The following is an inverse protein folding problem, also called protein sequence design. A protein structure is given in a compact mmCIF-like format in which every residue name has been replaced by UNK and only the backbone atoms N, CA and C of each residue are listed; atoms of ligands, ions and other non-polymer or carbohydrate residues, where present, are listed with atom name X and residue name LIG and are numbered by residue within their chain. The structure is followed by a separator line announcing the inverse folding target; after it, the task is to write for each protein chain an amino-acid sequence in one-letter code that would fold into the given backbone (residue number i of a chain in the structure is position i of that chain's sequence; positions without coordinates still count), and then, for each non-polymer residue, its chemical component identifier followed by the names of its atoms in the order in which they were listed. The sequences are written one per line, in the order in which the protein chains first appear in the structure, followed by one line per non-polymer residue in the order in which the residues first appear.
data_IF_724122936501
#
_entry.id   IF_724122936501
#
_cell.length_a   1.000
_cell.length_b   1.000
_cell.length_c   1.000
_cell.angle_alpha   90.00
_cell.angle_beta   90.00
_cell.angle_gamma   90.00
#
_symmetry.space_group_name_H-M   'P 1'
#
loop_
_entity.id
_entity.type
_entity.pdbx_description
1 polymer ?
#
# COMPACT_ATOMS: atom_id res chain seq x y z
N UNK A 1 16.36 31.98 -16.61
CA UNK A 1 15.78 30.78 -17.16
C UNK A 1 15.74 30.21 -16.10
N UNK A 2 13.87 30.41 -15.62
CA UNK A 2 13.35 29.71 -14.47
C UNK A 2 13.89 28.08 -15.00
N UNK A 3 14.53 27.65 -14.29
CA UNK A 3 14.35 26.08 -14.23
C UNK A 3 12.93 25.34 -14.08
N UNK A 4 12.24 25.04 -15.08
CA UNK A 4 10.90 24.20 -15.04
C UNK A 4 11.34 23.08 -14.27
N UNK A 5 11.22 22.99 -13.17
CA UNK A 5 11.18 21.92 -12.27
C UNK A 5 10.22 21.12 -12.78
N UNK A 6 9.91 20.19 -13.43
CA UNK A 6 9.18 19.13 -14.06
C UNK A 6 8.81 18.06 -12.80
N UNK A 7 7.77 18.98 -11.33
CA UNK A 7 7.21 17.75 -11.00
C UNK A 7 6.57 16.82 -11.54
N UNK A 8 8.00 15.53 -11.11
CA UNK A 8 7.47 14.04 -11.10
C UNK A 8 6.14 13.68 -10.46
N UNK A 9 5.37 13.21 -12.14
CA UNK A 9 3.64 13.25 -11.16
C UNK A 9 4.16 11.78 -10.02
N UNK A 10 5.02 10.98 -10.35
CA UNK A 10 4.97 9.82 -9.98
C UNK A 10 6.01 9.80 -8.65
N UNK A 11 6.06 9.17 -7.66
CA UNK A 11 7.53 8.85 -6.78
C UNK A 11 7.48 7.20 -7.25
N UNK A 12 8.49 7.23 -7.11
CA UNK A 12 9.43 5.53 -7.18
C UNK A 12 8.85 4.78 -5.78
N UNK A 13 8.89 3.68 -6.27
CA UNK A 13 9.23 2.47 -5.00
C UNK A 13 9.78 3.24 -3.72
N UNK A 14 11.43 2.77 -4.27
CA UNK A 14 12.34 3.07 -3.37
C UNK A 14 12.49 4.48 -3.01
N UNK A 15 12.00 5.61 -3.88
CA UNK A 15 11.87 7.10 -3.11
C UNK A 15 10.58 7.24 -2.34
N UNK A 16 9.53 6.35 -2.38
CA UNK A 16 8.29 6.25 -1.40
C UNK A 16 9.07 6.11 -0.33
N UNK A 17 9.66 4.73 -0.07
CA UNK A 17 9.72 4.05 1.30
C UNK A 17 11.18 5.23 1.57
N UNK A 18 11.69 5.87 0.95
CA UNK A 18 12.94 6.75 1.68
C UNK A 18 12.21 8.17 2.05
N UNK A 19 11.09 8.74 1.66
CA UNK A 19 10.14 9.56 1.75
C UNK A 19 9.86 8.95 3.11
N UNK A 20 8.93 8.47 3.20
CA UNK A 20 8.10 7.99 4.54
C UNK A 20 8.97 7.86 5.72
N UNK A 21 10.03 7.12 5.81
CA UNK A 21 11.14 7.02 6.82
C UNK A 21 11.47 8.78 7.33
N UNK A 22 11.66 9.69 5.85
CA UNK A 22 12.04 10.69 6.28
C UNK A 22 11.11 11.59 6.66
N UNK A 23 10.23 11.46 6.56
CA UNK A 23 8.61 12.10 7.53
C UNK A 23 9.32 11.73 9.07
N UNK A 24 9.06 10.52 9.53
CA UNK A 24 9.14 10.42 10.52
C UNK A 24 10.47 10.34 11.44
N UNK A 25 11.38 10.51 10.80
CA UNK A 25 13.02 11.02 11.15
C UNK A 25 12.95 12.66 11.31
N UNK A 26 12.61 13.74 10.68
CA UNK A 26 12.26 14.65 10.56
C UNK A 26 11.83 15.13 11.76
N UNK A 27 10.93 14.26 12.02
CA UNK A 27 9.99 14.68 13.16
C UNK A 27 10.46 14.65 14.45
N UNK A 28 10.95 13.14 15.05
CA UNK A 28 11.10 13.05 15.52
C UNK A 28 12.66 11.68 15.25
N UNK A 29 13.78 12.14 15.39
CA UNK A 29 14.72 10.54 15.48
C UNK A 29 15.12 9.26 16.00
N UNK A 30 14.02 9.58 17.56
CA UNK A 30 14.14 8.41 18.16
C UNK A 30 12.89 7.57 18.11
N UNK A 31 12.10 8.17 16.98
CA UNK A 31 10.67 7.28 16.98
C UNK A 31 10.81 6.05 15.93
N UNK A 32 10.28 4.82 16.04
CA UNK A 32 10.46 3.77 15.47
C UNK A 32 9.51 3.85 13.94
N UNK A 33 10.29 3.21 13.10
CA UNK A 33 9.37 3.19 11.53
C UNK A 33 9.28 1.85 10.91
N UNK A 34 7.92 1.45 10.74
CA UNK A 34 8.14 0.39 9.99
C UNK A 34 6.66 0.37 8.68
N UNK A 35 6.82 -0.43 7.57
CA UNK A 35 6.28 -0.26 6.85
C UNK A 35 6.17 -1.66 5.91
N UNK A 36 4.40 -1.74 5.91
CA UNK A 36 4.08 -3.59 5.15
C UNK A 36 3.13 -3.00 4.81
N UNK A 37 3.05 -4.50 3.84
CA UNK A 37 2.20 -4.81 2.29
C UNK A 37 2.72 -4.57 1.01
N UNK A 38 4.17 -3.68 0.68
CA UNK A 38 5.06 -3.62 -0.53
C UNK A 38 6.31 -4.42 -0.40
N UNK A 39 6.22 -5.40 0.44
CA UNK A 39 7.35 -6.53 0.29
C UNK A 39 8.03 -7.28 -1.19
N UNK A 40 6.61 -7.41 -1.68
CA UNK A 40 6.76 -8.64 -2.65
C UNK A 40 6.81 -7.40 -4.04
N UNK A 41 6.93 -6.00 -3.94
CA UNK A 41 6.73 -5.53 -5.14
C UNK A 41 8.64 -5.19 -5.79
N UNK A 42 8.71 -5.34 -6.73
CA UNK A 42 9.92 -5.27 -7.59
C UNK A 42 10.25 -3.76 -7.81
N UNK A 43 9.21 -3.32 -8.45
CA UNK A 43 8.95 -1.83 -8.72
C UNK A 43 7.91 -1.60 -8.78
N UNK A 44 7.37 0.17 -8.79
CA UNK A 44 6.37 0.66 -8.54
C UNK A 44 6.31 1.80 -8.87
N UNK A 45 5.43 2.46 -9.45
CA UNK A 45 5.02 4.53 -9.25
C UNK A 45 3.47 4.79 -8.32
N UNK A 46 4.07 5.82 -7.43
CA UNK A 46 2.97 5.91 -6.59
C UNK A 46 2.36 7.68 -7.51
N UNK A 47 1.45 8.24 -6.94
CA UNK A 47 1.19 9.10 -7.17
C UNK A 47 1.87 10.30 -6.32
N UNK A 48 2.01 11.19 -6.79
CA UNK A 48 3.19 12.13 -5.96
C UNK A 48 2.51 13.20 -5.34
N UNK A 49 1.27 13.58 -5.38
CA UNK A 49 0.47 14.09 -4.15
C UNK A 49 -0.20 13.53 -3.33
N UNK A 50 0.19 12.64 -3.76
CA UNK A 50 -0.48 10.91 -2.39
C UNK A 50 0.78 11.02 -2.11
N UNK A 51 1.54 10.75 -2.00
CA UNK A 51 2.37 10.46 -1.40
C UNK A 51 3.01 11.33 -0.18
N UNK A 52 2.74 12.85 -0.79
CA UNK A 52 3.10 13.94 -0.43
C UNK A 52 1.58 14.07 1.31
N UNK A 53 0.69 13.56 1.02
CA UNK A 53 -0.22 13.73 2.06
C UNK A 53 -0.33 12.69 2.73
N UNK A 54 0.64 11.64 2.43
CA UNK A 54 0.97 10.62 3.09
C UNK A 54 2.11 10.98 3.98
N UNK A 55 2.96 11.55 3.73
CA UNK A 55 4.04 12.05 4.29
C UNK A 55 3.62 13.20 5.39
N UNK A 56 2.57 13.83 4.78
CA UNK A 56 2.28 14.50 5.89
C UNK A 56 1.17 14.25 6.82
N UNK A 57 0.41 13.29 6.90
CA UNK A 57 0.15 12.29 7.96
C UNK A 57 1.04 11.62 8.80
N UNK A 58 2.24 11.23 7.86
CA UNK A 58 2.98 10.27 9.28
C UNK A 58 4.00 11.64 10.12
N UNK A 59 3.96 12.72 9.51
CA UNK A 59 4.65 14.25 10.19
C UNK A 59 3.40 14.16 11.63
N UNK A 60 2.24 14.19 11.59
CA UNK A 60 1.51 14.22 12.26
C UNK A 60 1.04 13.27 13.54
N UNK A 61 1.64 12.38 13.06
CA UNK A 61 1.54 11.06 14.13
C UNK A 61 2.77 10.81 15.01
N UNK A 62 3.73 11.31 13.84
CA UNK A 62 5.51 11.25 14.42
C UNK A 62 5.32 12.73 15.77
N UNK A 63 4.40 13.66 15.74
CA UNK A 63 4.44 14.78 16.32
C UNK A 63 3.89 14.78 17.77
N UNK A 64 3.00 13.24 18.20
CA UNK A 64 2.66 12.56 19.17
C UNK A 64 3.95 12.30 20.56
N UNK A 65 3.69 12.99 21.24
CA UNK A 65 5.15 12.61 22.03
C UNK A 65 4.89 11.16 22.68
N UNK A 66 3.87 10.55 22.81
CA UNK A 66 3.08 9.37 23.23
C UNK A 66 2.92 8.30 22.72
N UNK A 67 3.93 8.74 21.36
CA UNK A 67 3.49 7.37 20.45
C UNK A 67 4.95 7.01 20.18
N UNK A 68 5.96 5.94 20.31
CA UNK A 68 7.29 5.57 20.09
C UNK A 68 7.56 5.03 19.00
N UNK A 69 6.50 4.38 17.91
CA UNK A 69 6.60 4.10 16.88
C UNK A 69 5.56 4.37 15.58
N UNK A 70 5.70 4.73 15.15
CA UNK A 70 4.78 5.03 13.24
C UNK A 70 5.13 3.95 12.45
N UNK A 71 4.38 3.06 12.75
CA UNK A 71 3.71 2.33 11.85
C UNK A 71 2.77 2.81 10.13
N UNK A 72 3.60 1.89 9.08
CA UNK A 72 2.53 2.15 8.18
C UNK A 72 2.22 0.92 7.12
N UNK A 73 0.93 0.87 6.90
CA UNK A 73 0.72 -0.82 6.47
C UNK A 73 0.36 -0.10 5.00
N UNK A 74 0.63 -0.95 3.94
CA UNK A 74 0.04 -0.65 2.83
C UNK A 74 -1.58 -1.85 2.16
N UNK A 75 -2.32 -1.86 2.23
CA UNK A 75 -3.38 -2.67 1.92
C UNK A 75 -4.32 -2.88 0.32
N UNK A 76 -4.75 -3.38 -0.03
CA UNK A 76 -5.94 -3.52 -1.22
C UNK A 76 -7.08 -2.84 -0.51
N UNK A 77 -7.44 -1.44 -1.49
CA UNK A 77 -8.28 -0.68 -0.80
C UNK A 77 -9.93 -1.37 -1.06
N UNK A 78 -10.12 -2.43 -2.26
CA UNK A 78 -10.84 -3.63 -2.62
C UNK A 78 -10.20 -4.60 -2.56
N UNK A 79 -11.03 -5.34 -0.73
CA UNK A 79 -10.24 -6.69 -0.68
C UNK A 79 -10.58 -7.46 -1.07
N UNK A 80 -11.88 -7.50 -1.92
CA UNK A 80 -12.31 -8.84 -2.70
C UNK A 80 -12.33 -8.95 -4.38
N UNK A 81 -12.10 -10.09 -4.69
CA UNK A 81 -11.44 -9.89 -6.30
C UNK A 81 -11.76 -11.35 -6.70
N UNK A 82 -12.34 -11.55 -8.07
CA UNK A 82 -13.25 -12.60 -8.23
C UNK A 82 -12.21 -13.33 -9.50
N UNK A 83 -11.73 -14.62 -9.47
CA UNK A 83 -10.70 -15.22 -10.10
C UNK A 83 -11.35 -16.50 -10.52
N UNK A 84 -11.08 -16.72 -11.71
CA UNK A 84 -11.05 -17.92 -12.53
C UNK A 84 -10.36 -18.42 -12.03
N UNK A 85 -10.41 -20.21 -12.24
CA UNK A 85 -9.43 -20.92 -11.91
C UNK A 85 -9.71 -22.34 -12.95
N UNK A 86 -8.15 -22.47 -13.42
CA UNK A 86 -8.15 -23.59 -14.68
C UNK A 86 -7.33 -24.57 -14.16
N UNK A 87 -8.59 -25.73 -13.73
CA UNK A 87 -7.73 -26.90 -13.43
C UNK A 87 -7.69 -27.70 -15.27
N UNK A 88 -6.25 -27.56 -15.18
CA UNK A 88 -6.08 -28.47 -16.90
C UNK A 88 -5.00 -29.93 -16.39
N UNK A 89 -5.70 -31.26 -16.74
CA UNK A 89 -5.38 -32.87 -16.84
C UNK A 89 -4.15 -32.63 -18.71
N UNK A 90 -3.06 -32.67 -17.97
CA UNK A 90 -1.50 -32.45 -19.21
C UNK A 90 -1.38 -34.28 -19.41
N UNK A 91 -1.33 -34.11 -20.31
CA UNK A 91 -0.83 -35.84 -21.05
C UNK A 91 0.46 -35.73 -21.26
N UNK A 92 1.13 -37.31 -21.32
CA UNK A 92 2.77 -37.65 -21.46
C UNK A 92 3.50 -36.61 -22.52
N UNK A 93 2.72 -36.15 -23.61
CA UNK A 93 3.46 -35.46 -24.20
C UNK A 93 2.81 -33.98 -24.37
N UNK A 94 2.77 -33.35 -23.27
CA UNK A 94 2.36 -31.85 -22.81
C UNK A 94 1.28 -31.14 -22.95
N UNK A 95 0.37 -32.03 -23.72
CA UNK A 95 -0.40 -31.54 -24.63
C UNK A 95 -2.13 -31.73 -23.40
N UNK A 96 -2.71 -30.94 -23.48
CA UNK A 96 -4.21 -30.56 -22.25
C UNK A 96 -5.22 -31.25 -23.04
N UNK A 97 -5.43 -32.63 -22.30
CA UNK A 97 -6.81 -33.02 -22.54
C UNK A 97 -7.99 -32.94 -22.36
N UNK A 98 -8.03 -32.61 -21.05
CA UNK A 98 -9.13 -32.05 -20.19
C UNK A 98 -8.61 -30.36 -19.45
N UNK A 99 -9.62 -29.61 -19.23
CA UNK A 99 -9.83 -28.00 -18.34
C UNK A 99 -11.39 -28.35 -17.87
N UNK A 100 -11.21 -28.04 -16.15
CA UNK A 100 -12.01 -28.28 -15.42
C UNK A 100 -12.16 -25.94 -15.06
N UNK A 101 -13.29 -25.32 -15.78
CA UNK A 101 -12.89 -23.89 -14.91
C UNK A 101 -13.91 -23.74 -13.74
N UNK A 102 -13.47 -23.35 -12.93
CA UNK A 102 -14.37 -22.14 -11.40
C UNK A 102 -14.24 -21.15 -10.76
N UNK A 103 -14.93 -21.09 -10.63
CA UNK A 103 -15.01 -19.24 -10.12
C UNK A 103 -14.21 -19.62 -8.48
N UNK A 104 -13.49 -18.41 -8.07
CA UNK A 104 -13.57 -18.70 -6.48
C UNK A 104 -13.31 -16.97 -6.30
N UNK A 105 -13.97 -16.36 -4.84
CA UNK A 105 -13.43 -14.91 -4.61
C UNK A 105 -12.36 -15.14 -3.70
N UNK A 106 -10.70 -14.48 -3.88
CA UNK A 106 -10.22 -14.36 -3.24
C UNK A 106 -10.30 -12.89 -1.78
N UNK A 107 -10.49 -13.17 -0.97
CA UNK A 107 -10.83 -12.20 0.23
C UNK A 107 -9.51 -12.11 1.23
N UNK A 108 -9.39 -10.57 0.86
CA UNK A 108 -8.20 -10.15 2.00
C UNK A 108 -8.76 -9.48 3.29
N UNK A 109 -8.22 -9.21 4.21
CA UNK A 109 -8.86 -8.69 5.65
C UNK A 109 -8.48 -7.09 5.19
N UNK A 110 -9.68 -6.52 5.90
CA UNK A 110 -10.18 -5.00 6.10
C UNK A 110 -8.98 -4.44 6.48
N UNK A 111 -9.24 -2.93 6.66
CA UNK A 111 -8.62 -1.92 7.45
C UNK A 111 -9.10 -2.68 8.65
N UNK A 112 -10.25 -2.88 9.73
CA UNK A 112 -9.93 -3.63 10.49
C UNK A 112 -9.32 -4.57 11.24
N UNK A 113 -8.95 -4.89 10.47
CA UNK A 113 -7.66 -5.94 11.40
C UNK A 113 -6.71 -5.30 11.86
N UNK A 114 -6.05 -4.16 11.42
CA UNK A 114 -5.23 -3.37 11.82
C UNK A 114 -5.60 -1.99 12.65
N UNK A 115 -7.11 -1.53 12.92
CA UNK A 115 -7.39 -0.46 14.00
C UNK A 115 -8.15 -1.10 15.20
N UNK A 116 -8.20 -2.75 15.01
CA UNK A 116 -8.77 -3.06 16.36
C UNK A 116 -8.62 -2.34 17.52
N UNK A 117 -7.66 -1.97 18.14
CA UNK A 117 -7.07 -1.25 19.47
C UNK A 117 -6.99 0.51 18.73
N UNK A 118 -7.17 0.98 17.76
CA UNK A 118 -7.49 1.72 17.17
C UNK A 118 -8.20 2.97 18.14
N UNK A 119 -7.89 3.80 19.12
CA UNK A 119 -8.90 4.46 20.08
C UNK A 119 -9.81 5.73 18.91
N UNK A 120 -8.88 6.41 17.96
CA UNK A 120 -9.34 7.47 17.41
C UNK A 120 -8.74 7.04 16.08
N UNK A 121 -9.73 7.06 14.79
CA UNK A 121 -9.89 6.79 13.35
C UNK A 121 -9.98 8.26 12.71
N UNK A 122 -9.20 9.01 11.38
CA UNK A 122 -9.71 9.84 10.76
C UNK A 122 -9.16 9.24 9.62
N UNK A 123 -10.65 8.94 9.15
CA UNK A 123 -10.78 8.45 8.02
C UNK A 123 -10.84 9.54 6.47
N UNK A 124 -9.43 9.87 5.81
CA UNK A 124 -9.12 10.63 4.91
C UNK A 124 -9.35 10.07 3.57
N UNK A 125 -9.95 8.95 3.22
CA UNK A 125 -10.16 8.18 2.05
C UNK A 125 -11.53 9.01 1.32
N UNK A 126 -11.31 9.34 0.04
CA UNK A 126 -12.64 9.48 -0.50
C UNK A 126 -13.38 8.35 -0.70
N UNK A 127 -14.83 8.15 -0.67
CA UNK A 127 -15.63 7.23 -1.52
C UNK A 127 -14.78 6.15 -2.56
N UNK A 128 -15.76 4.96 -2.03
CA UNK A 128 -15.09 4.20 -3.52
C UNK A 128 -15.98 4.51 -4.91
N UNK A 129 -15.07 4.68 -5.67
CA UNK A 129 -15.30 5.11 -7.23
C UNK A 129 -15.13 6.71 -7.48
N UNK A 130 -14.75 7.12 -6.36
CA UNK A 130 -14.48 9.13 -6.41
C UNK A 130 -13.31 8.81 -5.85
N UNK A 131 -12.59 9.04 -6.82
CA UNK A 131 -10.82 9.31 -6.77
C UNK A 131 -10.18 10.83 -7.78
#
# INVERSE_FOLDING_TARGET
MEEIIMKLMHTSLPEFKLKLQSAVIKQSPNKTFELKGIENLKSAKMQSLRTGRIEFAIQEIAEDKDIDKVEVVVMPRVPETMHTVIVKGIEKDGTCKKAILEVINIIHPTEEAELVDAKEVDDRRPPIGRH
#
